data_IF_139486357685
#
_entry.id   IF_139486357685
#
_cell.length_a   1.000
_cell.length_b   1.000
_cell.length_c   1.000
_cell.angle_alpha   90.00
_cell.angle_beta   90.00
_cell.angle_gamma   90.00
#
_symmetry.space_group_name_H-M   'P 1'
#
loop_
_entity.id
_entity.type
_entity.pdbx_description
1 polymer ?
#
# COMPACT_ATOMS: atom_id res chain seq x y z
N UNK A 1 16.07 -21.75 -14.39
CA UNK A 1 14.88 -21.15 -15.40
C UNK A 1 15.94 -21.04 -16.70
N UNK A 2 16.18 -22.54 -17.57
CA UNK A 2 16.49 -22.03 -19.23
C UNK A 2 16.62 -20.85 -20.22
N UNK A 3 17.36 -20.01 -20.39
CA UNK A 3 17.08 -19.10 -21.15
C UNK A 3 16.36 -19.40 -22.48
N UNK A 4 15.11 -19.61 -22.85
CA UNK A 4 14.36 -19.50 -23.88
C UNK A 4 14.86 -19.03 -25.25
N UNK A 5 15.29 -19.56 -26.14
CA UNK A 5 16.21 -18.81 -27.06
C UNK A 5 15.14 -19.17 -28.52
N UNK A 6 15.05 -18.19 -29.55
CA UNK A 6 14.38 -18.31 -30.81
C UNK A 6 15.21 -19.03 -31.68
N UNK A 7 14.51 -19.74 -32.02
CA UNK A 7 15.07 -20.93 -33.37
C UNK A 7 14.70 -20.18 -34.78
N UNK A 8 13.70 -19.89 -34.94
CA UNK A 8 13.64 -19.05 -36.36
C UNK A 8 13.98 -17.41 -36.44
N UNK A 9 14.71 -17.09 -37.15
CA UNK A 9 15.75 -15.74 -37.24
C UNK A 9 14.33 -14.79 -37.88
N UNK A 10 12.63 -14.97 -37.83
CA UNK A 10 11.87 -14.11 -38.14
C UNK A 10 10.88 -13.53 -37.05
N UNK A 11 10.76 -14.99 -35.66
CA UNK A 11 10.16 -14.56 -34.71
C UNK A 11 11.25 -13.69 -33.83
N UNK A 12 12.57 -13.76 -34.21
CA UNK A 12 14.00 -12.99 -33.19
C UNK A 12 13.60 -11.36 -33.70
N UNK A 13 13.28 -11.54 -35.37
CA UNK A 13 13.34 -10.10 -35.69
C UNK A 13 12.14 -9.24 -35.07
N UNK A 14 10.95 -9.94 -35.56
CA UNK A 14 9.45 -9.48 -34.68
C UNK A 14 9.84 -9.31 -33.29
N UNK A 15 9.98 -10.28 -32.25
CA UNK A 15 10.29 -9.65 -31.08
C UNK A 15 11.31 -8.54 -31.20
N UNK A 16 12.33 -8.39 -31.57
CA UNK A 16 13.41 -7.27 -31.24
C UNK A 16 13.01 -6.47 -31.66
N UNK A 17 12.24 -6.01 -32.82
CA UNK A 17 11.47 -4.91 -33.28
C UNK A 17 10.14 -3.91 -32.00
N UNK A 18 9.45 -5.41 -32.02
CA UNK A 18 8.38 -5.09 -30.10
C UNK A 18 9.19 -4.71 -29.38
N UNK A 19 9.99 -5.49 -29.10
CA UNK A 19 11.11 -4.82 -27.47
C UNK A 19 12.03 -3.67 -28.23
N UNK A 20 12.04 -3.10 -29.05
CA UNK A 20 12.81 -1.54 -29.57
C UNK A 20 11.46 -0.35 -29.83
N UNK A 21 10.04 -1.13 -29.84
CA UNK A 21 9.51 -0.22 -29.81
C UNK A 21 8.83 0.48 -27.96
N UNK A 22 9.21 -0.12 -27.18
CA UNK A 22 8.74 0.18 -25.89
C UNK A 22 9.48 1.01 -25.50
N UNK A 23 9.60 2.05 -25.40
CA UNK A 23 10.14 3.51 -24.67
C UNK A 23 10.71 3.06 -23.14
N UNK A 24 10.02 2.40 -22.02
CA UNK A 24 10.66 2.99 -20.75
C UNK A 24 11.51 1.89 -20.33
N UNK A 25 11.23 0.37 -20.59
CA UNK A 25 11.36 -0.67 -20.11
C UNK A 25 11.23 -0.74 -18.22
N UNK A 26 10.18 -0.32 -18.03
CA UNK A 26 9.78 -0.80 -16.56
C UNK A 26 9.46 -1.82 -15.84
N UNK A 27 8.90 -2.03 -14.89
CA UNK A 27 8.93 -3.70 -14.40
C UNK A 27 7.08 -4.17 -15.41
N UNK A 28 6.36 -3.19 -15.69
CA UNK A 28 5.17 -3.59 -16.15
C UNK A 28 5.76 -3.82 -17.29
N UNK A 29 6.01 -3.20 -18.58
CA UNK A 29 6.85 -3.25 -19.68
C UNK A 29 7.61 -4.69 -19.99
N UNK A 30 8.23 -4.57 -19.03
CA UNK A 30 9.11 -5.88 -18.76
C UNK A 30 8.53 -7.29 -18.40
N UNK A 31 7.40 -6.95 -17.61
CA UNK A 31 6.54 -8.54 -17.26
C UNK A 31 5.56 -8.75 -18.67
N UNK A 32 5.32 -7.81 -19.52
CA UNK A 32 4.31 -7.65 -20.45
C UNK A 32 5.16 -8.27 -21.47
N UNK A 33 6.69 -7.48 -22.04
CA UNK A 33 7.29 -8.18 -22.79
C UNK A 33 7.86 -9.85 -22.76
N UNK A 34 7.93 -10.34 -21.41
CA UNK A 34 8.18 -11.67 -20.96
C UNK A 34 6.75 -12.71 -21.00
N UNK A 35 5.94 -12.03 -21.10
CA UNK A 35 4.23 -12.98 -21.12
C UNK A 35 4.44 -12.93 -22.86
N UNK A 36 4.67 -12.09 -23.44
CA UNK A 36 4.61 -11.91 -24.89
C UNK A 36 5.54 -12.87 -25.53
N UNK A 37 6.73 -12.68 -25.46
CA UNK A 37 7.95 -13.22 -25.68
C UNK A 37 7.40 -14.73 -25.36
N UNK A 38 7.02 -15.39 -24.14
CA UNK A 38 6.35 -17.26 -24.65
C UNK A 38 5.62 -17.37 -25.45
N UNK A 39 4.62 -16.31 -25.40
CA UNK A 39 3.45 -16.43 -26.88
C UNK A 39 4.14 -16.56 -27.86
N UNK A 40 4.90 -15.89 -28.28
CA UNK A 40 5.84 -16.32 -29.60
C UNK A 40 6.77 -17.38 -29.27
N UNK A 41 7.12 -17.84 -28.71
CA UNK A 41 8.22 -19.18 -28.67
C UNK A 41 6.85 -20.33 -28.75
N UNK A 42 5.66 -20.43 -28.28
CA UNK A 42 4.58 -21.35 -28.46
C UNK A 42 4.16 -21.40 -29.87
N UNK A 43 4.26 -20.05 -30.07
CA UNK A 43 3.76 -19.99 -31.97
C UNK A 43 4.27 -20.59 -32.95
N UNK A 44 5.93 -19.97 -32.54
CA UNK A 44 7.16 -20.52 -33.45
C UNK A 44 7.22 -22.11 -33.27
N UNK A 45 6.97 -23.18 -32.31
CA UNK A 45 6.96 -24.21 -31.95
C UNK A 45 5.84 -24.83 -32.93
N UNK A 46 4.70 -24.40 -32.94
CA UNK A 46 3.97 -24.91 -33.74
C UNK A 46 3.86 -24.96 -35.50
N UNK A 47 4.98 -23.56 -35.45
CA UNK A 47 4.78 -23.24 -36.70
C UNK A 47 6.12 -22.47 -36.74
N UNK A 48 7.39 -23.72 -37.34
CA UNK A 48 8.30 -23.55 -37.25
C UNK A 48 8.69 -22.75 -38.35
N UNK A 49 8.15 -22.81 -39.85
CA UNK A 49 8.61 -22.06 -40.73
C UNK A 49 7.34 -20.90 -41.42
N UNK A 50 6.71 -20.07 -40.11
CA UNK A 50 6.83 -18.98 -40.49
C UNK A 50 7.79 -17.55 -40.99
N UNK A 51 6.62 -16.91 -42.04
CA UNK A 51 7.81 -15.32 -42.04
C UNK A 51 6.86 -14.49 -41.07
N UNK A 52 7.55 -13.46 -41.15
CA UNK A 52 7.46 -11.98 -40.34
C UNK A 52 6.04 -11.66 -40.86
N UNK A 53 5.39 -11.45 -42.15
CA UNK A 53 3.82 -11.25 -41.99
C UNK A 53 3.37 -12.16 -41.12
N UNK A 54 3.34 -13.72 -40.96
CA UNK A 54 2.47 -14.21 -40.54
C UNK A 54 2.63 -13.64 -39.44
N UNK A 55 3.16 -12.92 -38.50
CA UNK A 55 3.36 -12.75 -37.29
C UNK A 55 3.09 -11.24 -37.09
N UNK A 56 3.16 -10.76 -38.10
CA UNK A 56 1.87 -9.22 -38.13
C UNK A 56 0.43 -9.60 -38.38
N UNK A 57 0.10 -10.95 -38.96
CA UNK A 57 -1.32 -11.26 -39.27
C UNK A 57 -1.63 -11.25 -37.85
N UNK A 58 -1.20 -12.53 -37.19
CA UNK A 58 -1.78 -13.13 -35.82
C UNK A 58 -1.50 -12.25 -34.72
N UNK A 59 -0.37 -11.60 -34.66
CA UNK A 59 -0.03 -10.75 -33.52
C UNK A 59 -0.89 -9.51 -33.38
N UNK A 60 -0.50 -8.99 -34.79
CA UNK A 60 -0.73 -7.19 -35.21
C UNK A 60 0.66 -6.89 -35.27
N UNK A 61 1.21 -5.11 -35.82
CA UNK A 61 1.71 -4.53 -35.67
C UNK A 61 2.75 -4.19 -34.15
N UNK A 62 3.92 -4.17 -34.06
CA UNK A 62 4.72 -4.02 -32.95
C UNK A 62 4.21 -2.18 -32.40
N UNK A 63 3.75 -1.94 -33.30
CA UNK A 63 3.38 -0.54 -32.94
C UNK A 63 1.97 -0.70 -32.38
N UNK A 64 1.18 -0.80 -33.00
CA UNK A 64 -0.17 -1.06 -31.81
C UNK A 64 -0.30 -1.85 -31.00
N UNK A 65 0.34 -3.24 -31.00
CA UNK A 65 0.41 -3.80 -29.57
C UNK A 65 0.88 -2.75 -28.48
N UNK A 66 1.90 -2.05 -29.15
CA UNK A 66 2.48 -1.05 -27.46
C UNK A 66 1.41 -0.05 -27.47
N UNK A 67 0.70 1.02 -28.57
CA UNK A 67 -0.59 1.90 -28.10
C UNK A 67 -1.26 1.31 -27.59
N UNK A 68 -1.75 -0.02 -27.89
CA UNK A 68 -2.87 -0.83 -27.11
C UNK A 68 -2.59 -1.29 -25.61
N UNK A 69 -1.24 -1.35 -25.40
CA UNK A 69 -0.39 -1.92 -24.55
C UNK A 69 -0.77 -0.58 -23.31
N UNK A 70 -0.74 0.55 -23.55
CA UNK A 70 -0.28 1.91 -22.84
C UNK A 70 -1.99 2.55 -22.83
N UNK A 71 -2.84 2.64 -23.56
CA UNK A 71 -4.34 2.44 -23.64
C UNK A 71 -4.72 1.50 -22.11
N UNK A 72 -4.38 0.33 -22.21
CA UNK A 72 -5.18 -0.25 -21.33
C UNK A 72 -4.26 -0.59 -19.75
N UNK A 73 -2.92 0.42 -19.74
CA UNK A 73 -2.25 0.63 -18.76
C UNK A 73 -2.59 1.34 -18.57
N UNK A 74 -2.64 3.07 -19.02
CA UNK A 74 -3.15 3.72 -17.96
C UNK A 74 -4.45 4.11 -17.72
N UNK A 75 -6.01 3.04 -18.23
CA UNK A 75 -7.18 2.69 -17.45
C UNK A 75 -7.04 2.19 -16.65
N UNK A 76 -5.65 0.56 -16.60
CA UNK A 76 -5.69 -0.38 -15.45
C UNK A 76 -5.01 0.91 -13.94
N UNK A 77 -4.10 1.91 -14.31
CA UNK A 77 -3.35 2.60 -13.61
C UNK A 77 -4.35 3.43 -12.84
N UNK A 78 -5.26 3.90 -13.48
CA UNK A 78 -6.40 4.87 -12.96
C UNK A 78 -7.14 4.54 -12.11
N UNK A 79 -7.64 3.32 -12.37
CA UNK A 79 -8.90 2.58 -11.51
C UNK A 79 -7.58 2.17 -10.26
N UNK A 80 -6.86 1.10 -10.28
CA UNK A 80 -5.68 0.92 -9.19
C UNK A 80 -5.42 2.15 -8.45
N UNK A 81 -5.20 3.57 -8.59
CA UNK A 81 -4.99 4.65 -8.07
C UNK A 81 -6.07 5.11 -7.62
N UNK A 82 -7.04 5.04 -7.97
CA UNK A 82 -8.91 5.55 -7.92
C UNK A 82 -9.08 4.30 -6.30
N UNK A 83 -8.69 3.57 -6.21
CA UNK A 83 -8.85 2.09 -5.41
C UNK A 83 -8.25 2.81 -3.72
N UNK A 84 -6.81 3.06 -4.03
CA UNK A 84 -5.90 3.51 -3.40
C UNK A 84 -6.48 5.79 -2.64
N UNK A 85 -6.81 5.52 -3.32
CA UNK A 85 -7.34 6.81 -2.68
C UNK A 85 -8.81 6.54 -1.80
N UNK A 86 -9.15 5.79 -2.01
CA UNK A 86 -10.74 5.35 -0.94
C UNK A 86 -10.08 4.81 0.36
N UNK A 87 -9.23 3.84 0.03
CA UNK A 87 -8.48 3.18 0.97
C UNK A 87 -7.95 4.33 2.15
N UNK A 88 -7.15 5.38 1.47
CA UNK A 88 -6.45 6.57 2.39
C UNK A 88 -8.06 7.33 3.03
N UNK A 89 -9.52 7.30 2.07
CA UNK A 89 -10.13 7.91 2.95
C UNK A 89 -10.98 7.42 4.19
N UNK A 90 -10.96 6.19 3.73
CA UNK A 90 -11.56 4.81 5.16
C UNK A 90 -10.50 5.01 6.43
N UNK A 91 -9.07 5.14 5.61
CA UNK A 91 -8.14 5.03 6.63
C UNK A 91 -8.17 6.05 7.76
N UNK A 92 -8.53 7.14 6.78
CA UNK A 92 -8.66 8.80 8.05
C UNK A 92 -9.60 8.97 8.81
N UNK A 93 -10.70 8.27 8.37
CA UNK A 93 -12.13 8.20 8.86
C UNK A 93 -12.34 7.71 10.10
N UNK A 94 -11.03 6.31 10.01
CA UNK A 94 -10.88 5.51 11.53
C UNK A 94 -11.05 5.54 12.55
N UNK A 95 -9.05 6.17 11.77
CA UNK A 95 -7.78 6.54 12.71
C UNK A 95 -8.52 7.95 13.62
N UNK A 96 -8.91 8.88 13.40
CA UNK A 96 -9.81 10.15 13.88
C UNK A 96 -10.47 9.85 15.18
N UNK A 97 -12.13 8.93 15.22
CA UNK A 97 -12.61 8.15 16.07
C UNK A 97 -11.65 7.64 17.28
N UNK A 98 -10.63 6.63 16.57
CA UNK A 98 -10.03 5.70 17.25
C UNK A 98 -8.68 6.74 18.58
N UNK A 99 -8.54 7.87 17.93
CA UNK A 99 -7.71 8.93 18.98
C UNK A 99 -7.98 9.01 19.55
N UNK A 100 -9.85 9.85 19.63
CA UNK A 100 -10.67 10.61 20.26
C UNK A 100 -11.45 9.16 21.57
N UNK A 101 -11.23 8.24 21.26
CA UNK A 101 -11.43 6.87 21.91
C UNK A 101 -10.05 6.77 23.16
N UNK A 102 -9.06 7.01 22.35
CA UNK A 102 -7.65 6.96 23.54
C UNK A 102 -7.75 8.47 24.08
N UNK A 103 -8.04 9.55 24.04
CA UNK A 103 -8.31 10.47 25.02
C UNK A 103 -9.75 10.38 26.05
N UNK A 104 -10.45 9.86 25.57
CA UNK A 104 -11.69 10.01 26.61
C UNK A 104 -10.98 8.39 27.08
N UNK A 105 -10.57 7.25 26.72
CA UNK A 105 -9.99 6.81 27.77
C UNK A 105 -8.72 7.10 29.19
N UNK A 106 -7.75 7.59 28.73
CA UNK A 106 -6.73 8.65 29.36
C UNK A 106 -7.76 9.37 30.50
N UNK A 107 -8.50 10.15 29.87
CA UNK A 107 -9.27 11.07 30.79
C UNK A 107 -9.73 10.38 31.88
N UNK A 108 -10.94 9.22 31.50
CA UNK A 108 -11.37 8.41 32.76
C UNK A 108 -10.68 7.25 33.19
N UNK A 109 -9.50 6.83 32.95
CA UNK A 109 -8.64 6.15 33.80
C UNK A 109 -7.97 7.11 34.90
N UNK A 110 -7.58 8.08 34.72
CA UNK A 110 -7.14 9.61 35.54
C UNK A 110 -8.25 10.01 36.79
N UNK A 111 -9.33 10.38 35.94
CA UNK A 111 -10.39 10.31 36.79
C UNK A 111 -10.79 9.64 38.27
N UNK A 112 -10.48 8.30 37.53
CA UNK A 112 -11.03 7.38 38.69
C UNK A 112 -9.72 6.88 39.58
N UNK A 113 -8.50 7.14 39.06
CA UNK A 113 -7.44 7.31 40.31
C UNK A 113 -7.46 8.41 40.94
N UNK A 114 -8.04 9.41 40.58
CA UNK A 114 -8.12 11.26 41.36
C UNK A 114 -9.23 10.43 42.65
N UNK A 115 -10.19 10.21 41.94
CA UNK A 115 -11.04 9.61 42.96
C UNK A 115 -10.93 8.47 44.17
N UNK A 116 -10.10 7.02 43.47
CA UNK A 116 -9.80 6.33 44.95
C UNK A 116 -8.35 6.99 45.83
N UNK A 117 -7.59 8.19 45.02
CA UNK A 117 -6.54 8.93 45.82
C UNK A 117 -7.47 9.68 46.81
N UNK A 118 -8.45 10.59 46.69
CA UNK A 118 -9.15 11.60 47.50
C UNK A 118 -9.98 10.42 48.60
N UNK A 119 -10.30 9.44 48.15
CA UNK A 119 -10.75 8.24 49.53
C UNK A 119 -10.14 7.75 50.24
N UNK A 120 -8.80 7.57 49.50
CA UNK A 120 -7.69 7.12 50.47
C UNK A 120 -7.06 7.85 51.91
N UNK A 121 -7.12 8.91 51.66
CA UNK A 121 -6.60 9.78 52.35
C UNK A 121 -7.82 11.10 52.86
N UNK A 122 -8.51 10.77 54.29
CA UNK A 122 -9.33 11.99 54.33
C UNK A 122 -8.94 13.46 54.57
N UNK A 123 -9.93 14.08 54.14
CA UNK A 123 -9.19 15.72 53.80
C UNK A 123 -9.41 16.74 54.86
N UNK A 124 -9.48 16.08 56.02
CA UNK A 124 -9.47 17.12 57.52
C UNK A 124 -8.74 15.97 58.50
N UNK A 125 -7.80 16.75 58.88
CA UNK A 125 -6.93 16.50 60.11
C UNK A 125 -7.58 17.07 61.47
N UNK A 126 -8.58 16.77 62.19
CA UNK A 126 -9.37 17.36 63.26
C UNK A 126 -7.95 17.89 64.45
N UNK A 127 -7.54 18.73 64.13
CA UNK A 127 -6.39 19.74 65.33
C UNK A 127 -7.43 19.67 66.73
N UNK A 128 -6.94 19.10 67.41
CA UNK A 128 -7.59 19.21 68.87
C UNK A 128 -6.90 20.08 69.54
N UNK A 129 -7.43 20.83 69.96
CA UNK A 129 -6.31 22.34 70.33
C UNK A 129 -6.99 21.99 72.16
N UNK A 130 -5.86 21.64 72.71
CA UNK A 130 -6.21 22.03 74.41
C UNK A 130 -5.82 22.88 74.96
N UNK A 131 -6.94 23.56 75.63
CA UNK A 131 -6.69 24.51 75.96
C UNK A 131 -6.38 24.38 77.40
N UNK A 132 -4.96 24.11 78.11
CA UNK A 132 -4.36 24.13 79.41
C UNK A 132 -4.47 25.69 79.74
N UNK A 133 -5.36 26.20 80.63
CA UNK A 133 -5.89 27.27 81.36
C UNK A 133 -4.76 27.60 81.83
N UNK A 134 -4.94 28.96 82.08
CA UNK A 134 -3.66 29.87 82.73
C UNK A 134 -3.09 29.43 84.02
N UNK A 135 -1.20 28.70 83.71
CA UNK A 135 -0.74 28.08 85.08
C UNK A 135 -0.49 29.81 85.79
N UNK A 136 -1.20 29.29 87.38
CA UNK A 136 -0.77 30.27 88.54
C UNK A 136 0.50 30.62 88.51
N UNK A 137 1.86 31.97 88.26
CA UNK A 137 2.68 32.00 88.69
C UNK A 137 2.65 32.22 89.86
N UNK A 138 3.42 31.18 90.71
CA UNK A 138 3.77 31.87 92.28
C UNK A 138 4.82 32.32 92.66
N UNK A 139 4.84 33.74 92.87
CA UNK A 139 5.89 34.81 93.26
C UNK A 139 6.93 33.78 94.00
#
# INVERSE_FOLDING_TARGET
MKKQKFNNKNTKKYYHQLYTTFPLHNVQEKKFLTFFKTRLHEYERQYPDCSYQDYIYHFGLPEDIVIDFYHHYDHHYAITHMKSRKILQYASIILVPLIMACIIYVLYTTYLYYQNYIESYPLYQEEIIYDYGDIPMYE
#
